data_IF_540477611715
#
_entry.id   IF_540477611715
#
_cell.length_a   1.000
_cell.length_b   1.000
_cell.length_c   1.000
_cell.angle_alpha   90.00
_cell.angle_beta   90.00
_cell.angle_gamma   90.00
#
_symmetry.space_group_name_H-M   'P 1'
#
loop_
_entity.id
_entity.type
_entity.pdbx_description
1 polymer ?
#
# COMPACT_ATOMS: atom_id res chain seq x y z
N UNK A 1 -2.56 13.09 5.48
CA UNK A 1 -3.63 14.45 6.32
C UNK A 1 -2.56 13.67 8.12
N UNK A 2 -2.93 13.04 8.82
CA UNK A 2 -2.67 12.59 9.97
C UNK A 2 -1.23 12.81 10.40
N UNK A 3 -0.09 12.35 9.71
CA UNK A 3 1.26 12.70 9.95
C UNK A 3 1.43 14.20 9.57
N UNK A 4 0.84 14.87 8.69
CA UNK A 4 1.02 16.29 9.11
C UNK A 4 0.85 16.84 10.05
N UNK A 5 -0.40 16.85 10.30
CA UNK A 5 -1.34 17.40 11.53
C UNK A 5 -0.50 16.82 12.68
N UNK A 6 -0.10 15.88 13.42
CA UNK A 6 0.63 15.22 14.37
C UNK A 6 2.01 15.30 14.15
N UNK A 7 2.77 15.76 13.60
CA UNK A 7 4.32 15.49 13.71
C UNK A 7 4.65 16.86 12.71
N UNK A 8 4.79 18.16 13.05
CA UNK A 8 4.69 19.55 13.15
C UNK A 8 6.41 20.02 12.13
N UNK A 9 7.36 19.07 12.17
CA UNK A 9 8.90 19.01 11.66
C UNK A 9 8.95 18.13 11.08
N UNK A 10 8.01 17.24 10.34
CA UNK A 10 8.09 16.37 9.17
C UNK A 10 7.84 16.52 8.17
N UNK A 11 9.01 17.01 6.85
CA UNK A 11 8.59 17.08 5.52
C UNK A 11 8.06 15.15 5.14
N UNK A 12 6.61 15.58 4.23
CA UNK A 12 6.05 14.10 3.70
C UNK A 12 6.13 14.42 2.46
N UNK A 13 6.44 13.23 1.70
CA UNK A 13 7.13 13.48 0.07
C UNK A 13 6.02 12.62 -0.37
N UNK A 14 5.09 12.59 -1.34
CA UNK A 14 3.97 11.41 -1.56
C UNK A 14 4.47 11.30 -3.14
N UNK A 15 4.58 10.11 -3.34
CA UNK A 15 4.61 9.53 -4.85
C UNK A 15 3.29 8.90 -5.38
N UNK A 16 2.54 9.10 -6.53
CA UNK A 16 1.78 8.32 -7.02
C UNK A 16 1.45 8.62 -8.07
N UNK A 17 1.15 7.73 -9.47
CA UNK A 17 1.44 7.63 -10.66
C UNK A 17 -0.32 8.26 -11.24
N UNK A 18 -1.13 8.90 -10.33
CA UNK A 18 -2.69 8.92 -10.54
C UNK A 18 -3.03 7.96 -11.29
N UNK A 19 -2.60 6.58 -11.65
CA UNK A 19 -3.25 5.82 -12.55
C UNK A 19 -5.02 6.05 -12.67
N UNK A 20 -5.48 5.48 -13.77
CA UNK A 20 -6.96 5.62 -14.59
C UNK A 20 -7.37 4.30 -13.75
N UNK A 21 -6.94 3.41 -12.83
CA UNK A 21 -7.45 2.12 -12.41
C UNK A 21 -9.68 2.41 -11.88
N UNK A 22 -9.16 3.81 -11.31
CA UNK A 22 -10.10 4.42 -11.11
C UNK A 22 -10.30 6.02 -11.43
N UNK A 23 -11.98 6.35 -11.11
CA UNK A 23 -12.22 8.05 -11.23
C UNK A 23 -10.77 8.91 -10.84
N UNK A 24 -9.77 9.27 -12.09
CA UNK A 24 -8.29 10.16 -11.55
C UNK A 24 -8.70 11.30 -10.41
N UNK A 25 -9.94 11.80 -10.83
CA UNK A 25 -10.96 13.61 -9.71
C UNK A 25 -11.10 12.79 -8.45
N UNK A 26 -11.10 11.73 -8.22
CA UNK A 26 -11.17 11.38 -6.23
C UNK A 26 -9.46 11.35 -6.02
N UNK A 27 -8.45 10.61 -6.92
CA UNK A 27 -7.31 11.27 -6.31
C UNK A 27 -7.01 12.42 -6.30
N UNK A 28 -7.73 13.57 -7.47
CA UNK A 28 -7.16 14.71 -7.24
C UNK A 28 -7.69 15.15 -6.01
N UNK A 29 -9.18 15.05 -6.13
CA UNK A 29 -9.62 15.65 -4.43
C UNK A 29 -8.92 15.27 -3.13
N UNK A 30 -8.33 13.96 -3.46
CA UNK A 30 -7.49 13.82 -1.43
C UNK A 30 -6.24 14.64 -2.22
N UNK A 31 -5.56 14.82 -3.18
CA UNK A 31 -5.10 15.88 -3.18
C UNK A 31 -4.64 16.77 -2.48
N UNK A 32 -5.88 17.61 -3.29
CA UNK A 32 -6.45 18.64 -2.52
C UNK A 32 -6.56 18.71 -1.50
N UNK A 33 -7.05 18.23 -0.36
CA UNK A 33 -6.99 18.13 1.49
C UNK A 33 -5.71 18.27 1.82
N UNK A 34 -4.69 17.85 0.96
CA UNK A 34 -3.34 18.40 1.47
C UNK A 34 -2.57 19.62 1.55
N UNK A 35 -3.36 20.40 0.16
CA UNK A 35 -2.97 21.81 0.08
C UNK A 35 -2.75 22.97 0.95
N UNK A 36 -3.03 22.75 2.56
CA UNK A 36 -2.86 23.10 3.53
C UNK A 36 -1.94 22.97 4.05
N UNK A 37 -1.35 22.19 3.85
CA UNK A 37 0.16 21.51 4.13
C UNK A 37 1.25 22.10 3.32
N UNK A 38 1.42 22.46 2.51
CA UNK A 38 1.94 22.73 1.16
C UNK A 38 3.34 23.27 1.25
N UNK A 39 3.81 23.80 2.74
CA UNK A 39 5.10 23.64 3.00
C UNK A 39 5.95 22.58 3.92
N UNK A 40 4.74 21.99 3.71
CA UNK A 40 5.42 20.81 4.61
C UNK A 40 5.01 18.60 3.48
N UNK A 41 4.59 19.09 2.74
CA UNK A 41 4.07 18.39 1.43
C UNK A 41 4.31 18.47 0.16
N UNK A 42 5.18 17.42 -0.21
CA UNK A 42 5.63 18.18 -1.61
C UNK A 42 4.82 16.58 -2.44
N UNK A 43 4.08 16.65 -3.20
CA UNK A 43 3.52 15.52 -4.49
C UNK A 43 4.20 15.69 -5.88
N UNK A 44 4.75 14.25 -5.92
CA UNK A 44 5.34 13.64 -7.07
C UNK A 44 4.59 13.14 -7.68
N UNK A 45 4.03 13.26 -8.85
CA UNK A 45 3.60 12.31 -10.31
C UNK A 45 4.38 11.35 -10.69
N UNK A 46 4.41 10.26 -9.99
CA UNK A 46 5.60 9.10 -10.98
C UNK A 46 4.93 7.99 -10.42
N UNK A 47 5.78 6.98 -11.12
CA UNK A 47 5.70 5.08 -10.70
C UNK A 47 6.54 5.24 -9.45
N UNK A 48 6.32 3.81 -9.09
CA UNK A 48 7.66 3.14 -7.95
C UNK A 48 8.58 2.43 -8.95
N UNK A 49 7.54 2.01 -10.52
CA UNK A 49 8.41 1.31 -11.31
C UNK A 49 9.31 2.10 -12.31
N UNK A 50 9.33 3.23 -11.86
CA UNK A 50 10.52 4.01 -12.55
C UNK A 50 12.08 4.09 -11.53
N UNK A 51 12.51 3.39 -11.99
CA UNK A 51 13.84 3.44 -10.86
C UNK A 51 14.51 4.69 -10.70
N UNK A 52 14.68 5.49 -12.35
CA UNK A 52 15.63 6.49 -12.05
C UNK A 52 15.09 7.63 -11.23
N UNK A 53 13.65 7.27 -11.28
CA UNK A 53 12.70 8.73 -10.53
C UNK A 53 12.98 7.65 -8.91
N UNK A 54 13.00 7.25 -8.68
CA UNK A 54 12.79 6.93 -7.37
C UNK A 54 14.00 6.86 -6.88
N UNK A 55 15.12 6.92 -7.50
CA UNK A 55 16.54 6.95 -6.85
C UNK A 55 17.14 9.00 -6.79
N UNK A 56 15.86 9.42 -7.75
CA UNK A 56 16.46 10.81 -7.80
C UNK A 56 15.30 11.25 -6.31
N UNK A 57 14.40 10.98 -6.07
CA UNK A 57 13.24 11.20 -4.47
C UNK A 57 14.77 10.79 -3.11
N UNK A 58 15.04 9.56 -3.68
CA UNK A 58 15.92 9.05 -2.18
C UNK A 58 17.03 9.60 -2.36
N UNK A 59 17.94 10.08 -3.34
CA UNK A 59 19.04 11.30 -3.25
C UNK A 59 18.88 12.90 -2.97
N UNK A 60 17.84 13.28 -3.28
CA UNK A 60 17.22 14.51 -3.00
C UNK A 60 16.58 14.80 -1.56
N UNK A 61 15.90 13.46 -1.25
CA UNK A 61 14.93 14.07 0.23
C UNK A 61 15.45 12.93 1.35
N UNK A 62 16.22 12.13 1.05
CA UNK A 62 17.15 11.29 1.94
C UNK A 62 15.92 10.94 2.66
N UNK A 63 14.75 10.29 2.86
CA UNK A 63 14.06 10.08 3.59
C UNK A 63 14.38 9.02 4.95
N UNK A 64 14.06 9.31 6.05
CA UNK A 64 14.46 8.36 7.14
C UNK A 64 12.94 7.38 7.38
N UNK A 65 12.00 7.47 6.92
CA UNK A 65 10.87 6.37 7.15
C UNK A 65 10.01 5.91 5.65
N UNK A 66 10.18 5.01 5.16
CA UNK A 66 9.29 4.53 3.99
C UNK A 66 8.16 4.35 4.47
N UNK A 67 7.05 4.45 3.77
CA UNK A 67 5.50 4.01 3.79
C UNK A 67 5.27 3.91 2.69
N UNK A 68 5.69 2.50 1.72
CA UNK A 68 5.14 1.96 0.60
C UNK A 68 3.81 1.15 0.71
N UNK A 69 2.77 2.32 0.39
CA UNK A 69 1.57 1.73 0.15
C UNK A 69 0.62 1.63 -1.42
N UNK A 70 1.76 2.04 -2.02
CA UNK A 70 1.95 1.97 -3.74
C UNK A 70 1.56 0.74 -4.24
N UNK A 71 0.79 0.21 -4.96
CA UNK A 71 0.13 -1.06 -5.64
C UNK A 71 -0.53 -0.93 -6.73
N UNK A 72 -0.97 -1.82 -7.23
CA UNK A 72 -1.69 -2.29 -8.25
C UNK A 72 -2.51 -3.33 -7.36
N UNK A 73 -3.93 -2.60 -7.20
CA UNK A 73 -4.51 -3.57 -5.94
C UNK A 73 -5.84 -4.19 -6.63
N UNK A 74 -6.74 -4.61 -5.89
CA UNK A 74 -8.02 -5.89 -6.86
C UNK A 74 -8.08 -6.95 -7.29
N UNK A 75 -8.47 -8.07 -6.68
CA UNK A 75 -8.11 -9.66 -6.73
C UNK A 75 -8.70 -9.88 -8.33
N UNK A 76 -9.68 -8.97 -8.74
CA UNK A 76 -10.64 -9.66 -10.12
C UNK A 76 -9.34 -8.78 -11.22
N UNK A 77 -8.69 -7.99 -10.77
CA UNK A 77 -8.11 -6.98 -12.22
C UNK A 77 -7.21 -7.58 -12.50
N UNK A 78 -6.28 -8.12 -11.72
CA UNK A 78 -5.17 -9.44 -11.46
C UNK A 78 -4.90 -9.95 -12.35
N UNK A 79 -6.49 -10.62 -12.89
CA UNK A 79 -7.43 -11.65 -14.24
C UNK A 79 -7.15 -11.15 -15.21
N UNK A 80 -7.31 -9.70 -15.34
CA UNK A 80 -8.09 -8.99 -16.72
C UNK A 80 -6.43 -8.43 -16.99
N UNK A 81 -5.54 -8.27 -15.97
CA UNK A 81 -4.65 -7.25 -16.32
C UNK A 81 -3.50 -7.66 -15.84
N UNK A 82 -2.60 -8.64 -15.67
CA UNK A 82 -1.69 -9.23 -14.93
C UNK A 82 -0.46 -8.10 -15.31
N UNK A 83 -0.11 -7.81 -16.00
CA UNK A 83 1.19 -7.00 -15.92
C UNK A 83 1.68 -5.74 -15.61
N UNK A 84 0.40 -5.10 -14.50
CA UNK A 84 -0.12 -3.67 -14.19
C UNK A 84 0.57 -4.39 -12.32
N UNK A 85 0.50 -5.42 -12.21
CA UNK A 85 0.57 -6.13 -10.72
C UNK A 85 2.34 -6.43 -11.02
N UNK A 86 3.01 -7.23 -12.15
CA UNK A 86 4.21 -7.16 -12.05
C UNK A 86 5.03 -6.29 -12.09
N UNK A 87 4.15 -4.90 -12.90
CA UNK A 87 5.13 -3.89 -12.83
C UNK A 87 5.33 -3.11 -11.49
N UNK A 88 4.07 -3.01 -10.82
CA UNK A 88 3.72 -2.30 -9.90
C UNK A 88 4.24 -2.82 -8.75
N UNK A 89 3.77 -4.32 -8.22
CA UNK A 89 3.88 -4.73 -7.16
C UNK A 89 5.71 -5.33 -6.73
N UNK A 90 5.75 -6.02 -8.08
CA UNK A 90 6.84 -7.05 -8.05
C UNK A 90 8.24 -6.05 -8.42
N UNK A 91 8.55 -4.85 -9.84
CA UNK A 91 9.54 -4.14 -9.89
C UNK A 91 9.47 -2.56 -9.24
N UNK A 92 7.93 -2.20 -8.99
CA UNK A 92 8.45 -1.16 -8.45
C UNK A 92 8.51 -1.44 -6.76
N UNK A 93 8.29 -2.50 -5.86
CA UNK A 93 8.88 -2.85 -4.86
C UNK A 93 9.86 -3.42 -4.60
N UNK A 94 10.33 -3.74 -5.68
CA UNK A 94 11.71 -4.05 -5.60
C UNK A 94 13.13 -2.58 -6.03
N UNK A 95 12.22 -1.56 -6.46
CA UNK A 95 12.98 -0.35 -6.65
C UNK A 95 12.89 0.46 -5.18
N UNK A 96 11.80 0.22 -4.75
CA UNK A 96 12.06 0.47 -3.09
C UNK A 96 13.20 0.23 -2.13
N UNK A 97 13.08 -1.02 -2.06
CA UNK A 97 13.93 -1.97 -1.32
C UNK A 97 15.20 -1.85 -1.76
N UNK A 98 15.82 -1.82 -3.44
CA UNK A 98 17.10 -1.32 -3.90
C UNK A 98 17.22 0.38 -3.32
N UNK A 99 16.11 1.40 -3.31
CA UNK A 99 16.85 2.67 -2.60
C UNK A 99 16.92 2.78 -1.41
N UNK A 100 15.94 2.21 -0.54
CA UNK A 100 16.10 1.49 0.70
C UNK A 100 17.75 1.09 0.98
N UNK A 101 18.04 0.26 0.15
CA UNK A 101 19.74 -0.37 0.39
C UNK A 101 20.95 0.80 0.32
N UNK A 102 20.49 1.37 -0.98
CA UNK A 102 21.56 2.62 -1.36
C UNK A 102 21.20 3.71 -0.62
N UNK A 103 20.32 3.91 0.21
CA UNK A 103 20.32 5.07 1.39
C UNK A 103 21.27 4.71 2.80
N UNK A 104 22.43 4.05 3.09
CA UNK A 104 23.05 3.97 3.64
C UNK A 104 24.24 3.86 2.69
N UNK A 105 24.59 4.46 1.38
CA UNK A 105 25.74 4.64 0.96
C UNK A 105 26.66 5.55 1.16
N UNK A 106 27.82 5.73 1.18
CA UNK A 106 28.50 7.13 1.65
C UNK A 106 28.11 7.67 2.72
N UNK A 107 28.33 6.81 4.34
CA UNK A 107 27.86 6.60 4.95
C UNK A 107 26.86 7.73 5.48
N UNK A 108 25.72 8.28 4.64
CA UNK A 108 24.61 8.31 5.05
C UNK A 108 23.84 7.67 6.26
N UNK A 109 22.53 8.05 7.16
CA UNK A 109 22.33 7.69 8.00
C UNK A 109 21.21 6.58 7.42
N UNK A 110 20.83 6.90 6.35
CA UNK A 110 19.80 5.86 5.67
C UNK A 110 18.69 5.88 5.82
N UNK A 111 17.81 4.76 5.81
CA UNK A 111 16.24 4.92 5.88
C UNK A 111 16.08 3.73 7.15
N UNK A 112 15.58 4.57 8.50
CA UNK A 112 15.17 3.56 10.11
C UNK A 112 14.49 2.78 9.91
N UNK A 113 13.44 2.81 8.56
CA UNK A 113 12.33 2.01 8.66
C UNK A 113 11.55 2.02 7.52
N UNK A 114 11.41 0.88 6.81
CA UNK A 114 10.33 0.39 5.47
C UNK A 114 9.24 0.12 6.07
N UNK A 115 7.82 0.89 6.56
CA UNK A 115 6.78 -0.10 6.58
C UNK A 115 5.79 0.04 5.04
N UNK A 116 5.35 -1.53 4.68
CA UNK A 116 4.24 -1.90 3.70
C UNK A 116 3.83 -2.31 3.54
N UNK A 117 2.63 -2.26 2.47
CA UNK A 117 1.72 -2.78 2.25
C UNK A 117 1.83 -4.55 2.25
N UNK A 118 1.51 -5.62 2.48
CA UNK A 118 1.01 -6.52 2.16
C UNK A 118 -0.62 -6.69 2.51
N UNK A 119 -1.11 -7.48 2.22
CA UNK A 119 -2.91 -8.01 2.21
C UNK A 119 -2.91 -9.40 2.91
N UNK A 120 -4.30 -9.60 3.50
CA UNK A 120 -5.03 -10.77 3.80
C UNK A 120 -4.92 -11.56 2.89
N UNK A 121 -5.21 -11.36 1.87
CA UNK A 121 -5.06 -12.72 0.27
C UNK A 121 -3.74 -13.15 0.49
N UNK A 122 -3.19 -13.21 1.24
CA UNK A 122 -1.98 -13.52 1.24
C UNK A 122 -1.94 -15.14 2.14
N UNK A 123 -3.66 -15.14 3.12
CA UNK A 123 -3.76 -16.57 3.82
C UNK A 123 -4.26 -17.46 2.49
N UNK A 124 -4.78 -16.80 1.48
CA UNK A 124 -4.99 -17.47 0.29
C UNK A 124 -6.18 -18.65 0.58
N UNK A 125 -6.02 -20.05 0.79
CA UNK A 125 -7.28 -21.07 1.08
C UNK A 125 -6.72 -21.65 2.50
N UNK A 126 -6.23 -20.93 3.25
CA UNK A 126 -6.33 -21.33 4.80
C UNK A 126 -7.78 -21.14 5.51
N UNK A 127 -7.69 -22.58 6.16
CA UNK A 127 -8.83 -23.04 6.92
C UNK A 127 -9.22 -22.33 8.12
N UNK A 128 -8.04 -22.17 9.01
CA UNK A 128 -7.93 -21.75 10.18
C UNK A 128 -8.56 -20.17 10.46
N UNK A 129 -9.46 -20.31 11.65
CA UNK A 129 -10.03 -18.99 11.71
C UNK A 129 -9.90 -18.71 13.08
N UNK A 130 -9.78 -17.62 13.72
CA UNK A 130 -9.15 -16.21 13.10
C UNK A 130 -7.55 -16.68 12.45
N UNK A 131 -7.06 -15.95 11.53
CA UNK A 131 -5.83 -16.00 11.15
C UNK A 131 -4.59 -15.47 12.17
N UNK A 132 -3.57 -16.14 11.87
CA UNK A 132 -2.27 -15.77 12.91
C UNK A 132 -1.34 -15.16 11.93
N UNK A 133 -0.39 -14.32 12.36
CA UNK A 133 0.87 -14.00 12.01
C UNK A 133 1.78 -15.31 11.44
N UNK A 134 1.74 -16.16 12.34
CA UNK A 134 2.39 -17.39 12.65
C UNK A 134 2.13 -18.75 11.22
N UNK A 135 0.38 -18.38 11.05
CA UNK A 135 0.30 -18.97 9.90
C UNK A 135 1.38 -19.33 8.55
N UNK A 136 0.98 -20.59 8.43
CA UNK A 136 1.65 -20.21 6.66
C UNK A 136 1.07 -19.83 5.69
N UNK A 137 1.79 -19.21 4.72
CA UNK A 137 0.53 -18.40 3.61
C UNK A 137 1.23 -18.94 2.31
N UNK A 138 1.69 -20.00 1.57
CA UNK A 138 2.15 -20.55 0.90
C UNK A 138 1.42 -20.77 -0.29
N UNK A 139 -0.16 -20.28 -0.18
CA UNK A 139 -0.82 -21.05 -1.10
C UNK A 139 -1.74 -19.81 -1.22
N UNK A 140 -1.27 -19.25 -2.24
CA UNK A 140 -1.87 -17.35 -2.67
C UNK A 140 -2.96 -18.03 -3.69
N UNK A 141 -4.48 -17.45 -3.81
CA UNK A 141 -5.18 -17.88 -4.68
C UNK A 141 -5.59 -16.96 -6.03
N UNK A 142 -4.52 -15.69 -5.92
CA UNK A 142 -4.55 -14.95 -6.81
C UNK A 142 -3.16 -14.58 -7.27
N UNK A 143 -3.24 -13.58 -8.44
CA UNK A 143 -1.53 -13.48 -9.14
C UNK A 143 -1.02 -12.00 -7.76
N UNK A 144 -2.55 -11.34 -7.72
CA UNK A 144 -1.98 -10.35 -6.58
C UNK A 144 -1.65 -10.92 -5.31
N UNK A 145 -2.26 -12.05 -4.64
CA UNK A 145 -2.08 -12.49 -3.66
C UNK A 145 -0.61 -13.20 -3.71
N UNK A 146 -0.35 -13.70 -4.96
CA UNK A 146 1.23 -13.99 -4.99
C UNK A 146 2.23 -13.03 -5.23
N UNK A 147 1.64 -11.64 -5.60
CA UNK A 147 2.50 -10.76 -5.76
C UNK A 147 2.74 -9.95 -4.20
N UNK A 148 1.72 -9.91 -3.52
CA UNK A 148 1.83 -9.34 -1.94
C UNK A 148 2.81 -10.31 -1.45
N UNK A 149 2.80 -11.80 -1.00
CA UNK A 149 3.44 -12.97 -0.67
C UNK A 149 5.16 -12.65 -1.08
N UNK A 150 5.86 -12.37 -2.41
CA UNK A 150 6.71 -12.02 -3.18
C UNK A 150 7.12 -10.52 -2.04
N UNK A 151 6.14 -9.82 -1.98
CA UNK A 151 6.75 -8.47 -1.21
C UNK A 151 7.39 -8.97 -0.05
N UNK A 152 6.78 -9.93 0.89
CA UNK A 152 6.88 -10.33 2.29
C UNK A 152 8.43 -11.27 2.03
N UNK A 153 8.82 -11.66 1.23
CA UNK A 153 9.89 -12.58 0.85
C UNK A 153 10.67 -11.68 0.65
N UNK A 154 10.93 -10.74 -0.21
CA UNK A 154 11.94 -9.61 -0.56
C UNK A 154 11.92 -8.76 0.11
N UNK A 155 11.48 -8.45 1.10
CA UNK A 155 10.95 -7.27 2.25
C UNK A 155 12.17 -7.99 3.46
N UNK A 156 12.18 -9.75 3.61
CA UNK A 156 12.21 -10.55 4.30
C UNK A 156 13.85 -10.59 4.39
N UNK A 157 14.44 -11.19 2.92
CA UNK A 157 15.83 -11.50 2.06
C UNK A 157 16.75 -10.11 2.67
N UNK A 158 15.78 -8.94 1.99
CA UNK A 158 17.20 -6.99 2.23
C UNK A 158 17.12 -6.85 3.35
N UNK A 159 16.26 -7.49 4.91
CA UNK A 159 16.15 -7.13 5.88
C UNK A 159 17.61 -8.12 6.33
N UNK A 160 17.36 -9.26 6.25
CA UNK A 160 18.23 -9.85 6.25
C UNK A 160 19.80 -9.92 5.71
N UNK A 161 20.13 -9.26 4.40
CA UNK A 161 21.10 -9.06 3.76
C UNK A 161 22.06 -7.91 3.65
N UNK A 162 20.57 -6.76 4.27
CA UNK A 162 21.30 -5.73 4.44
C UNK A 162 21.05 -4.78 5.53
N UNK A 163 20.18 -5.80 6.53
CA UNK A 163 20.16 -4.93 8.20
C UNK A 163 19.01 -4.28 8.03
N UNK A 164 17.75 -3.99 6.27
CA UNK A 164 17.10 -2.51 6.38
C UNK A 164 16.09 -3.08 7.39
N UNK A 165 15.31 -2.11 8.75
CA UNK A 165 14.47 -2.40 9.14
C UNK A 165 13.43 -2.53 8.45
N UNK A 166 12.08 -3.41 8.29
CA UNK A 166 11.30 -3.30 7.62
C UNK A 166 9.59 -4.20 8.22
N UNK A 167 8.68 -3.21 8.24
CA UNK A 167 7.41 -3.88 8.54
C UNK A 167 6.74 -4.19 7.66
N UNK A 168 5.89 -5.44 7.58
CA UNK A 168 5.07 -5.56 6.37
C UNK A 168 3.30 -5.73 7.11
N UNK A 169 2.56 -5.28 6.53
CA UNK A 169 1.28 -5.07 7.43
C UNK A 169 0.15 -5.74 6.29
N UNK A 170 -0.41 -6.88 7.03
CA UNK A 170 -1.18 -7.62 5.92
C UNK A 170 -3.10 -6.84 6.46
N UNK A 171 -3.09 -5.72 5.43
CA UNK A 171 -4.56 -5.22 5.75
C UNK A 171 -5.29 -5.70 5.51
N UNK A 172 -6.48 -6.45 6.04
CA UNK A 172 -8.21 -6.61 5.58
C UNK A 172 -8.88 -5.38 4.81
N UNK A 173 -10.12 -5.56 4.82
CA UNK A 173 -11.11 -5.06 4.43
C UNK A 173 -10.84 -3.49 5.03
N UNK A 174 -10.56 -2.30 4.69
CA UNK A 174 -10.53 -1.23 5.42
C UNK A 174 -11.60 -0.23 4.31
N UNK A 175 -12.04 0.43 5.25
CA UNK A 175 -13.27 1.31 5.09
C UNK A 175 -13.19 2.76 5.51
N UNK A 176 -14.18 3.60 5.05
CA UNK A 176 -13.80 4.83 5.80
C UNK A 176 -13.72 6.15 4.58
N UNK A 177 -13.81 7.23 4.70
CA UNK A 177 -14.13 8.54 4.19
C UNK A 177 -12.61 8.16 3.26
N UNK A 178 -12.64 8.73 1.95
CA UNK A 178 -12.28 8.38 0.68
C UNK A 178 -11.74 7.13 0.48
N UNK A 179 -12.18 6.27 0.59
CA UNK A 179 -12.44 5.10 0.35
C UNK A 179 -12.12 4.94 -1.16
N UNK A 180 -11.31 3.41 -1.75
CA UNK A 180 -11.32 3.06 -2.99
C UNK A 180 -13.00 2.96 -3.87
N UNK A 181 -13.55 3.19 -4.92
CA UNK A 181 -14.54 2.68 -5.59
C UNK A 181 -14.79 1.62 -6.10
N UNK A 182 -14.25 0.58 -5.75
CA UNK A 182 -13.57 -0.52 -6.26
C UNK A 182 -13.79 -1.55 -5.44
N UNK A 183 -13.82 -0.82 -4.20
CA UNK A 183 -14.26 -1.41 -2.61
C UNK A 183 -15.83 -2.14 -2.68
N UNK A 184 -16.27 -3.64 -2.10
CA UNK A 184 -17.68 -3.71 -2.43
C UNK A 184 -18.75 -2.63 -1.66
N UNK A 185 -18.30 -2.16 -0.26
CA UNK A 185 -19.21 -1.49 0.36
C UNK A 185 -19.72 -0.20 -0.29
N UNK A 186 -18.41 0.12 -0.65
CA UNK A 186 -18.94 1.55 -1.60
C UNK A 186 -19.42 1.06 -3.46
N UNK A 187 -19.46 0.19 -3.94
CA UNK A 187 -20.07 -0.21 -5.47
C UNK A 187 -21.36 -0.63 -4.73
N UNK A 188 -21.81 -1.52 -3.93
CA UNK A 188 -23.00 -1.61 -3.25
C UNK A 188 -23.72 -0.36 -2.56
N UNK A 189 -23.45 0.62 -1.96
CA UNK A 189 -24.08 1.75 -1.28
C UNK A 189 -24.62 2.78 -3.13
N UNK A 190 -23.38 2.65 -4.26
CA UNK A 190 -23.30 4.01 -4.92
C UNK A 190 -24.54 3.00 -5.62
N UNK A 191 -24.68 1.72 -5.90
CA UNK A 191 -25.62 1.12 -6.85
C UNK A 191 -27.30 0.85 -6.11
N UNK A 192 -27.35 0.76 -4.34
CA UNK A 192 -28.22 0.81 -3.99
C UNK A 192 -28.94 2.13 -3.72
N UNK A 193 -27.63 3.36 -3.48
CA UNK A 193 -28.69 4.94 -3.69
C UNK A 193 -28.97 5.24 -5.46
N UNK A 194 -28.52 4.42 -6.54
CA UNK A 194 -29.43 4.92 -7.95
C UNK A 194 -30.33 3.59 -7.67
N UNK A 195 -31.07 3.15 -7.09
CA UNK A 195 -32.06 1.80 -7.26
C UNK A 195 -31.98 0.44 -8.14
N UNK A 196 -30.36 0.30 -8.45
CA UNK A 196 -29.52 -0.48 -9.23
C UNK A 196 -29.29 -1.43 -8.08
N UNK A 197 -29.38 -3.18 -9.54
CA UNK A 197 -28.99 -4.29 -8.85
C UNK A 197 -27.90 -4.30 -8.03
N UNK A 198 -27.34 -5.08 -7.18
CA UNK A 198 -26.19 -5.52 -6.25
C UNK A 198 -25.98 -7.30 -7.26
N UNK A 199 -25.00 -7.67 -7.29
CA UNK A 199 -24.55 -8.79 -7.72
C UNK A 199 -24.20 -9.71 -6.43
N UNK A 200 -25.14 -10.56 -6.09
CA UNK A 200 -24.44 -11.53 -4.88
C UNK A 200 -24.17 -12.25 -5.22
N UNK A 201 -22.69 -12.48 -4.92
CA UNK A 201 -21.42 -13.87 -4.97
C UNK A 201 -21.73 -14.95 -3.84
N UNK A 202 -21.69 -16.12 -4.28
CA UNK A 202 -21.62 -17.40 -3.42
C UNK A 202 -22.68 -17.41 -2.44
N UNK A 203 -23.98 -17.00 -3.14
CA UNK A 203 -25.25 -16.75 -2.33
C UNK A 203 -25.45 -15.83 -1.18
N UNK A 204 -24.72 -15.19 -1.02
CA UNK A 204 -24.18 -14.20 0.28
C UNK A 204 -23.48 -15.40 1.46
N UNK A 205 -22.64 -16.00 0.91
CA UNK A 205 -21.91 -17.31 1.83
C UNK A 205 -20.56 -16.29 1.81
N UNK A 206 -20.53 -15.42 2.21
CA UNK A 206 -19.40 -14.30 2.40
C UNK A 206 -19.09 -13.99 3.70
N UNK A 207 -17.47 -14.04 4.60
CA UNK A 207 -17.34 -13.05 5.60
C UNK A 207 -16.34 -12.58 5.44
N UNK A 208 -16.27 -11.26 5.70
CA UNK A 208 -15.03 -10.11 5.78
C UNK A 208 -15.00 -9.28 6.73
N UNK A 209 -13.70 -9.09 7.46
CA UNK A 209 -13.19 -8.59 8.45
C UNK A 209 -13.19 -6.99 7.77
N UNK A 210 -13.94 -6.13 8.18
CA UNK A 210 -14.32 -4.52 8.03
C UNK A 210 -13.21 -3.70 9.59
N UNK A 211 -12.08 -3.23 8.78
CA UNK A 211 -11.40 -1.81 10.07
C UNK A 211 -11.43 -0.90 9.37
N UNK A 212 -12.13 0.13 10.42
CA UNK A 212 -12.16 1.60 10.03
C UNK A 212 -10.70 2.41 9.59
N UNK A 213 -10.55 3.24 8.82
CA UNK A 213 -9.73 3.42 8.32
C UNK A 213 -8.75 4.19 9.37
N UNK A 214 -9.21 4.97 10.37
CA UNK A 214 -8.36 5.58 11.20
C UNK A 214 -7.67 4.60 12.33
N UNK A 215 -8.44 3.05 12.62
CA UNK A 215 -8.12 2.36 13.17
C UNK A 215 -6.32 2.03 12.63
N UNK A 216 -6.33 1.96 11.31
CA UNK A 216 -5.19 1.36 10.18
C UNK A 216 -4.02 2.68 10.39
N UNK A 217 -4.41 3.87 10.33
CA UNK A 217 -3.94 4.97 10.50
C UNK A 217 -2.92 5.07 11.25
N UNK A 218 -4.08 5.11 12.92
CA UNK A 218 -3.18 4.95 14.01
C UNK A 218 -2.17 3.69 14.21
N UNK A 219 -2.54 2.69 13.52
CA UNK A 219 -1.46 1.48 13.76
C UNK A 219 -0.48 1.36 13.11
N UNK A 220 -0.49 1.83 11.32
CA UNK A 220 0.54 2.77 10.56
C UNK A 220 1.35 3.74 11.49
N UNK A 221 1.27 4.31 12.00
CA UNK A 221 1.56 5.77 12.88
C UNK A 221 2.57 5.06 13.96
N UNK A 222 1.85 4.20 14.88
CA UNK A 222 2.67 3.67 15.67
C UNK A 222 3.93 2.40 15.10
N UNK A 223 3.31 1.84 14.21
CA UNK A 223 4.64 0.83 13.55
C UNK A 223 5.78 1.82 12.78
N UNK A 224 5.49 3.01 12.61
CA UNK A 224 6.08 3.53 11.93
C UNK A 224 7.35 4.57 13.15
N UNK A 225 7.13 4.65 14.39
CA UNK A 225 7.70 5.60 15.49
C UNK A 225 8.29 3.65 16.41
N UNK A 226 8.56 2.80 15.81
CA UNK A 226 9.24 1.80 16.41
C UNK A 226 10.69 1.62 16.45
#
# INVERSE_FOLDING_TARGET
MRLLEELSDTLVVGLDNLNAYYDVNIKRWRLEQLTEFRERFIFIKGSIADKSLVDKIFDEYQPQIVVNLAAQAGVRYSITNPDAYIESNLIGFYNILEACRHSYDEGREGVKHLVYASSSSVYGSNKKVPYSTDDKVDNPVSLYAATKKSNELMAHAYSKLYDIPSTGLRFFTVYGPAGRPDMAYFGFTDKLLRGERIKIFNYGNCKRDFTYVDDIVEGVMRVMAK
#
